data_IF_519773491894
#
_entry.id   IF_519773491894
#
_cell.length_a   1.000
_cell.length_b   1.000
_cell.length_c   1.000
_cell.angle_alpha   90.00
_cell.angle_beta   90.00
_cell.angle_gamma   90.00
#
_symmetry.space_group_name_H-M   'P 1'
#
loop_
_entity.id
_entity.type
_entity.pdbx_description
1 polymer ?
#
# COMPACT_ATOMS: atom_id res chain seq x y z
N UNK A 1 21.69 -14.26 2.31
CA UNK A 1 20.69 -14.24 1.02
C UNK A 1 19.00 -13.46 1.45
N UNK A 2 18.64 -13.88 2.57
CA UNK A 2 17.20 -13.02 2.90
C UNK A 2 17.46 -11.37 2.75
N UNK A 3 18.56 -11.51 3.25
CA UNK A 3 18.13 -9.70 3.36
C UNK A 3 18.88 -9.13 2.42
N UNK A 4 20.10 -9.21 1.12
CA UNK A 4 19.32 -8.83 -0.14
C UNK A 4 18.82 -9.16 -0.88
N UNK A 5 17.86 -10.11 -0.98
CA UNK A 5 16.99 -10.43 -1.62
C UNK A 5 15.54 -9.82 -1.30
N UNK A 6 15.33 -9.55 -0.07
CA UNK A 6 14.00 -8.07 0.42
C UNK A 6 14.88 -7.17 0.14
N UNK A 7 16.33 -6.39 0.12
CA UNK A 7 16.39 -4.83 -0.41
C UNK A 7 15.98 -5.14 -1.76
N UNK A 8 16.09 -5.93 -3.07
CA UNK A 8 15.88 -6.02 -4.41
C UNK A 8 14.39 -6.50 -4.31
N UNK A 9 13.34 -6.76 -3.67
CA UNK A 9 11.62 -7.05 -3.62
C UNK A 9 11.39 -5.50 -3.41
N UNK A 10 12.26 -4.83 -2.43
CA UNK A 10 11.78 -3.46 -1.86
C UNK A 10 12.02 -2.81 -3.30
N UNK A 11 13.09 -2.25 -3.78
CA UNK A 11 13.18 -2.06 -4.85
C UNK A 11 12.38 -2.14 -6.03
N UNK A 12 12.59 -3.22 -6.47
CA UNK A 12 10.90 -3.86 -7.65
C UNK A 12 10.28 -3.12 -6.97
N UNK A 13 9.67 -3.31 -6.07
CA UNK A 13 8.64 -2.50 -5.59
C UNK A 13 8.74 -1.33 -5.73
N UNK A 14 9.14 -0.83 -5.54
CA UNK A 14 9.53 0.77 -5.15
C UNK A 14 9.55 1.44 -6.66
N UNK A 15 10.28 0.71 -7.44
CA UNK A 15 10.47 1.02 -8.78
C UNK A 15 9.49 0.85 -10.04
N UNK A 16 8.54 -0.11 -9.18
CA UNK A 16 7.48 -0.54 -10.16
C UNK A 16 6.07 0.44 -9.79
N UNK A 17 5.87 1.34 -8.21
CA UNK A 17 5.59 1.84 -7.80
C UNK A 17 5.26 3.26 -8.27
N UNK A 18 6.87 3.60 -8.24
CA UNK A 18 7.09 5.07 -8.94
C UNK A 18 6.96 4.96 -10.24
N UNK A 19 7.60 4.28 -11.22
CA UNK A 19 7.50 4.22 -12.82
C UNK A 19 6.08 4.18 -13.31
N UNK A 20 4.93 3.52 -12.34
CA UNK A 20 3.63 3.43 -12.51
C UNK A 20 3.23 4.62 -12.51
N UNK A 21 3.06 5.44 -11.50
CA UNK A 21 3.08 6.90 -11.09
C UNK A 21 3.79 7.64 -11.79
N UNK A 22 4.65 7.82 -11.94
CA UNK A 22 5.30 8.49 -13.05
C UNK A 22 4.87 8.96 -14.47
N UNK A 23 4.83 7.85 -14.44
CA UNK A 23 4.24 7.98 -16.22
C UNK A 23 2.56 7.95 -16.42
N UNK A 24 1.79 7.56 -15.14
CA UNK A 24 0.20 8.21 -15.11
C UNK A 24 0.16 9.49 -15.17
N UNK A 25 1.31 10.04 -14.39
CA UNK A 25 1.21 12.07 -14.19
C UNK A 25 1.59 12.42 -15.70
N UNK A 26 2.45 11.75 -16.86
CA UNK A 26 3.16 12.30 -17.37
C UNK A 26 2.60 11.89 -18.91
N UNK A 27 1.79 10.73 -18.97
CA UNK A 27 1.31 10.09 -20.26
C UNK A 27 0.12 9.56 -20.18
N UNK A 28 -0.45 10.17 -21.48
CA UNK A 28 -2.05 9.93 -21.72
C UNK A 28 -2.03 8.21 -21.23
N UNK A 29 -0.98 7.26 -21.38
CA UNK A 29 -1.42 5.98 -21.06
C UNK A 29 -0.74 5.08 -20.19
N UNK A 30 -1.29 5.07 -19.04
CA UNK A 30 -0.87 4.00 -18.10
C UNK A 30 -0.29 2.45 -18.46
N UNK A 31 -0.81 2.32 -19.89
CA UNK A 31 -0.78 0.39 -20.21
C UNK A 31 0.99 0.09 -20.51
N UNK A 32 1.34 1.26 -20.82
CA UNK A 32 2.66 1.04 -21.94
C UNK A 32 3.96 0.51 -20.44
N UNK A 33 3.69 1.45 -19.25
CA UNK A 33 4.63 1.07 -18.09
C UNK A 33 4.00 -0.30 -17.68
N UNK A 34 2.81 -0.83 -17.22
CA UNK A 34 2.51 -1.77 -16.80
C UNK A 34 2.74 -2.82 -17.55
N UNK A 35 2.70 -2.96 -18.91
CA UNK A 35 2.91 -3.96 -19.76
C UNK A 35 4.74 -4.07 -19.58
N UNK A 36 5.49 -3.17 -19.72
CA UNK A 36 6.83 -2.97 -19.50
C UNK A 36 7.11 -3.80 -18.67
N UNK A 37 6.61 -3.28 -16.95
CA UNK A 37 7.10 -4.30 -15.65
C UNK A 37 6.55 -5.65 -15.78
N UNK A 38 5.22 -5.92 -16.41
CA UNK A 38 5.21 -7.53 -16.39
C UNK A 38 5.72 -8.16 -17.28
N UNK A 39 6.42 -7.84 -18.67
CA UNK A 39 7.31 -8.24 -19.18
C UNK A 39 8.28 -8.37 -18.58
N UNK A 40 8.99 -7.78 -17.46
CA UNK A 40 10.29 -7.87 -17.03
C UNK A 40 10.34 -8.59 -15.83
N UNK A 41 8.82 -8.74 -15.19
CA UNK A 41 8.67 -9.40 -14.16
C UNK A 41 8.76 -11.31 -14.62
N UNK A 42 8.28 -11.68 -15.85
CA UNK A 42 8.03 -12.88 -16.21
C UNK A 42 8.88 -13.31 -17.29
N UNK A 43 10.06 -12.62 -17.62
CA UNK A 43 10.95 -12.37 -18.73
C UNK A 43 11.74 -13.92 -18.33
N UNK A 44 11.53 -14.44 -19.08
CA UNK A 44 11.84 -15.57 -19.47
C UNK A 44 13.41 -16.35 -19.22
N UNK A 45 14.00 -15.35 -19.95
CA UNK A 45 15.90 -15.07 -20.07
C UNK A 45 16.28 -14.88 -18.65
N UNK A 46 17.89 -14.67 -18.79
CA UNK A 46 18.60 -14.57 -17.53
C UNK A 46 18.57 -13.04 -17.33
N UNK A 47 18.19 -12.10 -18.11
CA UNK A 47 17.46 -10.68 -18.28
C UNK A 47 16.90 -10.27 -16.80
N UNK A 48 17.26 -9.25 -15.97
CA UNK A 48 16.49 -8.17 -15.38
C UNK A 48 16.62 -9.26 -14.04
N UNK A 49 17.93 -9.52 -13.59
CA UNK A 49 17.75 -10.92 -12.05
C UNK A 49 16.91 -11.40 -11.77
N UNK A 50 17.32 -12.78 -12.79
CA UNK A 50 16.15 -13.17 -12.57
C UNK A 50 16.08 -14.46 -10.98
N UNK A 51 16.67 -14.24 -10.39
CA UNK A 51 16.90 -15.06 -8.85
C UNK A 51 16.15 -13.96 -8.14
N UNK A 52 16.17 -12.72 -8.48
CA UNK A 52 15.37 -11.99 -7.32
C UNK A 52 13.93 -11.80 -8.17
N UNK A 53 13.58 -12.67 -9.44
CA UNK A 53 12.31 -12.80 -9.76
C UNK A 53 11.45 -13.98 -9.18
N UNK A 54 12.55 -15.00 -9.40
CA UNK A 54 12.22 -16.13 -8.45
C UNK A 54 11.67 -15.64 -7.10
N UNK A 55 12.82 -15.19 -6.41
CA UNK A 55 12.32 -14.89 -4.51
C UNK A 55 11.17 -13.70 -4.76
N UNK A 56 11.10 -12.81 -5.62
CA UNK A 56 10.00 -11.81 -5.45
C UNK A 56 8.82 -12.93 -5.48
N UNK A 57 8.67 -14.04 -6.74
CA UNK A 57 7.31 -14.91 -6.51
C UNK A 57 6.61 -15.88 -5.25
N UNK A 58 7.67 -16.79 -4.80
CA UNK A 58 8.09 -17.24 -3.84
C UNK A 58 7.70 -16.74 -2.15
N UNK A 59 8.32 -14.96 -2.38
CA UNK A 59 7.32 -14.48 -0.94
C UNK A 59 6.20 -14.24 -1.46
N UNK A 60 5.74 -13.67 -2.53
CA UNK A 60 4.26 -13.16 -2.34
C UNK A 60 3.56 -14.47 -2.28
N UNK A 61 4.17 -15.77 -2.82
CA UNK A 61 3.34 -17.31 -2.29
C UNK A 61 3.31 -17.37 -1.01
N UNK A 62 4.33 -16.85 -0.12
CA UNK A 62 4.39 -17.20 1.15
C UNK A 62 3.32 -16.25 1.71
N UNK A 63 3.10 -15.52 1.34
CA UNK A 63 2.46 -13.46 2.46
C UNK A 63 0.95 -14.69 2.05
N UNK A 64 0.35 -14.89 0.76
CA UNK A 64 -0.94 -15.26 0.38
C UNK A 64 -1.40 -16.80 1.16
N UNK A 65 -0.28 -17.32 0.98
CA UNK A 65 -0.47 -18.85 2.22
C UNK A 65 0.05 -18.70 3.81
N UNK A 66 0.91 -17.85 4.11
CA UNK A 66 0.57 -17.40 6.17
C UNK A 66 -0.25 -17.51 6.56
N UNK A 67 -1.93 -16.89 5.93
CA UNK A 67 -2.71 -17.06 6.73
C UNK A 67 -3.47 -18.85 7.37
N UNK A 68 -2.59 -19.20 6.34
CA UNK A 68 -3.17 -21.10 6.79
C UNK A 68 -1.76 -21.79 7.44
N UNK A 69 -0.84 -21.00 7.48
CA UNK A 69 0.63 -21.60 7.98
C UNK A 69 1.05 -20.86 9.49
N UNK A 70 2.14 -20.99 9.10
CA UNK A 70 3.19 -20.11 10.43
C UNK A 70 3.47 -18.78 10.11
N UNK A 71 3.20 -17.85 10.45
CA UNK A 71 3.35 -16.50 9.95
C UNK A 71 4.79 -15.95 10.75
N UNK A 72 5.29 -16.05 9.35
CA UNK A 72 7.08 -15.58 10.07
C UNK A 72 7.38 -14.00 10.01
N UNK A 73 8.28 -13.17 10.33
CA UNK A 73 8.47 -11.91 10.31
C UNK A 73 8.64 -11.52 8.81
N UNK A 74 9.26 -11.97 8.06
CA UNK A 74 8.54 -12.09 6.51
C UNK A 74 7.52 -11.69 5.65
N UNK A 75 6.92 -12.57 6.56
CA UNK A 75 5.36 -12.26 5.64
C UNK A 75 4.54 -11.47 5.94
N UNK A 76 4.83 -11.63 7.29
CA UNK A 76 4.11 -9.84 7.91
C UNK A 76 4.78 -8.64 7.49
N UNK A 77 6.22 -8.22 7.30
CA UNK A 77 6.49 -7.61 6.56
C UNK A 77 6.35 -7.22 5.16
N UNK A 78 6.51 -7.98 4.50
CA UNK A 78 5.64 -8.18 2.90
C UNK A 78 4.33 -7.63 2.91
N UNK A 79 3.59 -8.51 3.70
CA UNK A 79 2.41 -8.00 3.95
C UNK A 79 1.97 -6.56 4.09
N UNK A 80 2.72 -5.73 5.01
CA UNK A 80 2.94 -4.48 5.32
C UNK A 80 3.24 -3.95 4.57
N UNK A 81 3.97 -4.31 3.63
CA UNK A 81 4.73 -3.57 2.34
C UNK A 81 3.34 -3.04 1.32
N UNK A 82 2.63 -4.23 1.58
CA UNK A 82 1.45 -4.82 0.12
C UNK A 82 0.24 -3.67 0.80
N UNK A 83 0.16 -3.32 2.09
CA UNK A 83 -0.76 -2.87 2.24
C UNK A 83 -1.09 -1.01 1.80
N UNK A 84 0.19 -0.73 1.41
CA UNK A 84 0.46 0.65 0.35
C UNK A 84 -0.17 0.36 -1.10
N UNK A 85 -0.51 -0.71 -1.40
CA UNK A 85 -0.72 -1.28 -2.95
C UNK A 85 -2.78 -0.75 -3.16
N UNK A 86 -3.52 -0.75 -2.38
CA UNK A 86 -4.90 -0.45 -2.74
C UNK A 86 -5.33 0.58 -3.51
N UNK A 87 -4.39 1.25 -3.52
CA UNK A 87 -4.66 2.48 -4.41
C UNK A 87 -4.10 2.40 -5.74
N UNK A 88 -2.81 1.62 -5.99
CA UNK A 88 -2.26 1.41 -6.69
C UNK A 88 -3.44 0.02 -8.19
N UNK A 89 -3.66 -0.25 -7.12
CA UNK A 89 -4.93 -1.84 -7.79
C UNK A 89 -5.79 -0.96 -8.11
N UNK A 90 -6.59 0.47 -7.73
CA UNK A 90 -7.75 0.95 -7.90
C UNK A 90 -7.78 1.49 -8.93
N UNK A 91 -6.01 2.22 -9.41
CA UNK A 91 -6.15 2.93 -10.11
C UNK A 91 -5.45 1.78 -11.70
N UNK A 92 -5.46 0.94 -11.56
CA UNK A 92 -4.75 -0.44 -12.51
C UNK A 92 -6.18 -0.81 -13.03
N UNK A 93 -7.18 -1.61 -11.87
CA UNK A 93 -8.38 -1.81 -12.47
C UNK A 93 -9.17 -0.86 -12.76
N UNK A 94 -9.18 0.37 -13.02
CA UNK A 94 -9.89 1.90 -13.35
C UNK A 94 -8.89 1.95 -14.75
N UNK A 95 -7.33 1.94 -15.66
CA UNK A 95 -6.96 1.60 -16.56
C UNK A 95 -7.21 0.52 -17.78
N UNK A 96 -7.71 -0.56 -16.86
CA UNK A 96 -7.97 -1.55 -17.66
C UNK A 96 -9.34 -1.56 -17.87
N UNK A 97 -10.28 -1.18 -17.37
CA UNK A 97 -11.35 -1.14 -17.53
C UNK A 97 -11.38 0.08 -18.98
N UNK A 98 -11.00 0.86 -18.38
CA UNK A 98 -11.14 2.37 -19.75
C UNK A 98 -10.38 1.75 -20.91
N UNK A 99 -9.08 1.11 -21.11
CA UNK A 99 -8.63 0.71 -22.14
C UNK A 99 -9.69 0.07 -22.94
N UNK A 100 -10.33 -1.27 -22.38
CA UNK A 100 -11.08 -1.93 -23.04
C UNK A 100 -12.24 -1.80 -23.31
N UNK A 101 -12.78 -0.23 -23.09
CA UNK A 101 -13.96 0.38 -23.11
C UNK A 101 -13.62 1.17 -24.16
N UNK A 102 -12.03 1.65 -24.72
CA UNK A 102 -11.71 2.70 -25.67
C UNK A 102 -10.86 2.08 -26.83
N UNK A 103 -10.24 0.71 -26.63
CA UNK A 103 -9.53 0.03 -27.97
C UNK A 103 -10.41 -0.70 -28.84
N UNK A 104 -10.45 -0.09 -30.05
CA UNK A 104 -11.24 -0.80 -31.61
C UNK A 104 -10.67 -2.14 -31.12
N UNK A 105 -9.96 -3.10 -30.78
CA UNK A 105 -9.65 -4.80 -30.40
C UNK A 105 -10.68 -5.41 -29.79
N UNK A 106 -11.48 -4.84 -28.92
CA UNK A 106 -12.76 -5.32 -28.10
C UNK A 106 -13.65 -4.62 -28.59
N UNK A 107 -13.80 -3.70 -28.87
CA UNK A 107 -14.77 -3.04 -30.23
C UNK A 107 -15.05 -2.92 -31.33
N UNK A 108 -14.86 -3.75 -32.30
CA UNK A 108 -14.87 -3.42 -33.43
C UNK A 108 -15.73 -2.72 -34.27
N UNK A 109 -15.51 -0.89 -34.06
CA UNK A 109 -16.42 0.14 -34.54
C UNK A 109 -16.69 0.07 -35.53
N UNK A 110 -17.92 -0.29 -36.12
CA UNK A 110 -18.14 -0.14 -38.12
C UNK A 110 -17.83 1.22 -38.33
N UNK A 111 -17.42 1.20 -39.81
CA UNK A 111 -16.46 2.46 -39.79
C UNK A 111 -17.79 3.86 -40.31
N UNK A 112 -19.13 3.74 -39.89
CA UNK A 112 -19.65 5.18 -39.34
C UNK A 112 -19.73 5.65 -38.36
N UNK A 113 -18.62 4.96 -36.79
CA UNK A 113 -18.68 5.70 -36.05
C UNK A 113 -17.64 6.44 -35.75
N UNK A 114 -16.60 6.95 -36.74
CA UNK A 114 -15.69 7.46 -36.33
C UNK A 114 -15.97 8.78 -35.18
N UNK A 115 -16.95 8.58 -33.89
CA UNK A 115 -17.02 9.78 -33.16
C UNK A 115 -15.67 10.51 -32.25
N UNK A 116 -15.81 11.35 -32.39
CA UNK A 116 -14.27 12.41 -31.62
C UNK A 116 -14.82 11.49 -30.20
N UNK A 117 -13.44 11.55 -29.71
CA UNK A 117 -12.53 11.82 -28.71
C UNK A 117 -13.42 11.93 -27.15
N UNK A 118 -14.22 13.20 -27.67
CA UNK A 118 -14.97 13.45 -26.16
C UNK A 118 -15.85 12.69 -25.88
N UNK A 119 -16.95 11.60 -26.88
CA UNK A 119 -17.58 10.88 -26.43
C UNK A 119 -17.63 9.91 -26.30
N UNK A 120 -16.13 9.21 -26.12
CA UNK A 120 -16.13 7.72 -25.13
C UNK A 120 -15.69 8.14 -24.14
N UNK A 121 -15.41 9.62 -23.18
CA UNK A 121 -15.15 10.09 -22.20
C UNK A 121 -16.67 9.71 -21.28
N UNK A 122 -17.66 9.73 -21.93
CA UNK A 122 -19.10 9.71 -21.39
C UNK A 122 -19.48 8.20 -21.04
N UNK A 123 -19.01 7.25 -21.61
CA UNK A 123 -19.17 5.90 -21.70
C UNK A 123 -17.88 5.34 -20.69
N UNK A 124 -16.92 6.07 -20.35
CA UNK A 124 -15.84 5.55 -19.50
C UNK A 124 -16.48 6.15 -17.73
N UNK A 125 -17.73 6.52 -18.00
CA UNK A 125 -18.21 6.93 -16.06
C UNK A 125 -18.15 5.18 -15.54
N UNK A 126 -19.16 4.06 -16.56
CA UNK A 126 -19.00 3.04 -15.47
C UNK A 126 -17.87 2.29 -14.86
N UNK A 127 -16.80 2.96 -15.58
CA UNK A 127 -15.34 2.26 -14.86
C UNK A 127 -15.18 2.87 -13.86
N UNK A 128 -15.69 4.25 -13.01
CA UNK A 128 -16.14 5.04 -11.59
C UNK A 128 -16.60 4.56 -11.04
N UNK A 129 -17.81 3.54 -11.21
CA UNK A 129 -18.93 3.36 -10.65
C UNK A 129 -18.32 2.09 -9.68
N UNK A 130 -18.83 2.13 -8.57
CA UNK A 130 -18.42 0.74 -7.92
C UNK A 130 -18.56 -0.43 -8.07
N UNK A 131 -17.78 -1.46 -8.14
CA UNK A 131 -17.57 -2.77 -8.80
C UNK A 131 -17.27 -3.92 -7.10
N UNK A 132 -17.98 -4.99 -7.45
CA UNK A 132 -17.57 -5.64 -6.31
C UNK A 132 -16.20 -6.62 -6.41
N UNK A 133 -15.73 -6.56 -7.72
CA UNK A 133 -14.68 -6.87 -8.30
C UNK A 133 -12.98 -6.16 -7.76
N UNK A 134 -13.30 -4.18 -8.25
CA UNK A 134 -12.96 -3.72 -7.81
C UNK A 134 -11.92 -3.83 -5.96
N UNK A 135 -13.59 -3.67 -5.53
CA UNK A 135 -13.54 -3.93 -4.48
C UNK A 135 -12.67 -5.31 -3.66
N UNK A 136 -12.81 -6.00 -4.13
CA UNK A 136 -12.40 -7.35 -3.58
C UNK A 136 -10.81 -7.89 -3.84
N UNK A 137 -10.68 -6.70 -5.20
CA UNK A 137 -9.07 -6.73 -5.34
C UNK A 137 -7.65 -5.17 -4.85
N UNK A 138 -8.83 -4.36 -4.51
CA UNK A 138 -8.35 -3.07 -3.54
C UNK A 138 -8.44 -4.08 -2.14
N UNK A 139 -9.07 -4.47 -1.46
CA UNK A 139 -9.06 -5.30 0.34
C UNK A 139 -8.14 -5.90 -0.02
N UNK A 140 -7.89 -7.14 -0.64
CA UNK A 140 -6.93 -8.24 -1.03
C UNK A 140 -5.69 -7.74 0.49
N UNK A 141 -4.96 -6.76 0.15
CA UNK A 141 -3.70 -6.90 0.80
C UNK A 141 -3.60 -6.86 2.55
N UNK A 142 -4.89 -5.95 2.18
CA UNK A 142 -5.71 -5.80 4.06
C UNK A 142 -5.77 -6.96 4.66
N UNK A 143 -7.16 -7.90 3.66
CA UNK A 143 -7.31 -9.50 3.94
C UNK A 143 -6.39 -9.62 4.31
N UNK A 144 -5.51 -10.03 3.43
CA UNK A 144 -4.33 -10.86 3.73
C UNK A 144 -3.47 -10.75 5.23
N UNK A 145 -3.13 -9.46 5.24
CA UNK A 145 -2.64 -9.08 6.45
C UNK A 145 -3.58 -9.56 8.11
N UNK A 146 -5.00 -8.86 7.84
CA UNK A 146 -5.85 -9.25 9.36
C UNK A 146 -6.06 -10.80 9.03
N UNK A 147 -5.97 -11.75 7.79
CA UNK A 147 -6.04 -13.41 8.10
C UNK A 147 -4.60 -13.85 8.83
N UNK A 148 -3.56 -13.19 8.37
CA UNK A 148 -2.08 -12.98 9.10
C UNK A 148 -2.70 -13.24 10.56
N UNK A 149 -2.44 -12.31 10.99
CA UNK A 149 -2.80 -11.49 12.76
C UNK A 149 -3.88 -12.39 13.09
N UNK A 150 -5.10 -12.78 12.71
CA UNK A 150 -6.20 -13.76 13.33
C UNK A 150 -5.14 -15.24 13.38
N UNK A 151 -4.44 -15.63 12.54
CA UNK A 151 -3.60 -16.64 12.44
C UNK A 151 -2.35 -16.62 13.92
N UNK A 152 -2.37 -15.72 13.42
CA UNK A 152 -0.55 -15.47 14.87
C UNK A 152 -1.33 -15.18 16.06
N UNK A 153 -2.57 -14.53 16.43
CA UNK A 153 -3.25 -14.71 17.70
C UNK A 153 -4.12 -16.20 18.00
N UNK A 154 -4.73 -16.84 17.20
CA UNK A 154 -4.63 -18.28 17.37
C UNK A 154 -3.79 -19.15 17.50
N UNK A 155 -2.74 -19.01 17.38
CA UNK A 155 -1.51 -19.81 17.22
C UNK A 155 -0.95 -19.84 18.53
N UNK A 156 -0.36 -17.89 19.04
CA UNK A 156 -0.12 -17.74 20.09
C UNK A 156 -0.83 -17.56 21.48
N UNK A 157 -2.20 -17.04 21.04
CA UNK A 157 -2.63 -16.33 22.16
C UNK A 157 -2.24 -14.92 22.29
N UNK A 158 -1.25 -14.50 21.96
CA UNK A 158 -0.20 -13.45 22.47
C UNK A 158 -1.66 -11.72 22.21
N UNK A 159 -2.07 -11.35 22.84
CA UNK A 159 -3.22 -9.97 22.42
C UNK A 159 -2.58 -9.04 21.14
N UNK A 160 -1.06 -8.91 21.55
CA UNK A 160 -0.63 -7.87 20.45
C UNK A 160 -1.17 -8.02 19.25
N UNK A 161 -1.53 -9.72 18.25
CA UNK A 161 -1.88 -10.17 17.45
C UNK A 161 -3.33 -9.73 16.93
N UNK A 162 -4.03 -9.86 18.04
CA UNK A 162 -5.23 -9.62 17.89
C UNK A 162 -5.42 -7.81 17.67
N UNK A 163 -4.68 -7.11 18.05
CA UNK A 163 -4.91 -5.43 18.26
C UNK A 163 -4.55 -5.47 16.67
N UNK A 164 -3.14 -6.30 16.52
CA UNK A 164 -2.70 -6.02 15.06
C UNK A 164 -4.32 -6.65 13.97
N UNK A 165 -4.53 -7.38 14.20
CA UNK A 165 -5.91 -7.43 13.44
C UNK A 165 -6.95 -6.25 12.97
N UNK A 166 -7.14 -5.98 14.46
CA UNK A 166 -8.28 -4.83 14.56
C UNK A 166 -7.45 -3.70 13.69
N UNK A 167 -6.52 -3.26 13.74
CA UNK A 167 -5.82 -2.25 12.73
C UNK A 167 -5.87 -2.69 11.71
N UNK A 168 -6.00 -3.99 10.99
CA UNK A 168 -6.10 -3.99 9.47
C UNK A 168 -7.43 -4.18 9.10
N UNK A 169 -8.17 -4.32 10.43
CA UNK A 169 -9.87 -4.93 10.06
C UNK A 169 -10.42 -3.42 10.13
N UNK A 170 -9.48 -2.51 10.42
CA UNK A 170 -10.69 -0.74 10.16
C UNK A 170 -9.73 -0.02 9.12
N UNK A 171 -8.46 -0.62 8.88
CA UNK A 171 -7.94 -0.02 7.66
C UNK A 171 -9.09 -0.61 6.30
N UNK A 172 -9.02 -1.87 6.03
CA UNK A 172 -10.00 -2.97 5.53
C UNK A 172 -11.53 -2.05 5.19
N UNK A 173 -12.25 -1.85 6.26
CA UNK A 173 -13.40 -1.36 6.56
C UNK A 173 -13.33 -0.15 5.52
N UNK A 174 -12.41 1.01 5.83
CA UNK A 174 -12.22 2.35 5.26
C UNK A 174 -12.12 2.25 4.01
N UNK A 175 -11.29 1.36 3.25
CA UNK A 175 -10.98 1.26 1.80
C UNK A 175 -12.26 0.23 1.06
N UNK A 176 -13.24 -0.40 1.59
CA UNK A 176 -14.17 -1.40 1.38
C UNK A 176 -15.01 -0.11 1.13
N UNK A 177 -15.83 0.94 2.13
CA UNK A 177 -16.53 1.33 2.70
C UNK A 177 -16.33 2.87 1.25
N UNK A 178 -14.82 3.17 1.32
CA UNK A 178 -14.68 4.34 0.12
C UNK A 178 -14.86 3.95 -1.24
N UNK A 179 -14.52 2.45 -1.67
CA UNK A 179 -14.86 1.63 -2.81
C UNK A 179 -16.28 1.33 -2.94
N UNK A 180 -17.58 1.72 -1.59
CA UNK A 180 -19.05 0.84 -1.80
C UNK A 180 -19.64 2.81 -2.61
N UNK A 181 -19.03 3.60 -2.93
CA UNK A 181 -19.65 4.37 -3.23
C UNK A 181 -18.95 5.71 -4.17
N UNK A 182 -19.84 5.84 -5.38
CA UNK A 182 -18.86 7.48 -6.07
C UNK A 182 -18.41 8.19 -4.76
N UNK A 183 -17.81 9.17 -4.93
CA UNK A 183 -17.57 9.92 -4.36
C UNK A 183 -18.00 11.00 -5.09
N UNK A 184 -19.17 11.92 -4.64
CA UNK A 184 -19.90 12.88 -5.62
C UNK A 184 -19.13 13.84 -5.56
N UNK A 185 -19.44 14.95 -6.71
CA UNK A 185 -18.66 16.41 -6.79
C UNK A 185 -18.08 16.73 -5.78
N UNK A 186 -16.80 17.34 -5.89
CA UNK A 186 -16.36 17.52 -4.31
C UNK A 186 -16.46 18.68 -3.71
N UNK A 187 -17.95 18.59 -3.20
CA UNK A 187 -18.81 20.15 -3.02
C UNK A 187 -19.87 19.47 -1.93
N UNK A 188 -20.42 18.37 -1.93
CA UNK A 188 -21.31 17.34 -1.46
C UNK A 188 -20.70 16.53 -0.09
N UNK A 189 -21.20 17.06 1.06
CA UNK A 189 -21.03 16.14 2.21
C UNK A 189 -21.87 15.84 2.25
N UNK A 190 -21.97 14.84 1.79
CA UNK A 190 -22.97 13.34 2.39
C UNK A 190 -22.87 12.65 3.32
N UNK A 191 -24.09 12.00 3.79
CA UNK A 191 -23.58 11.08 5.31
C UNK A 191 -22.47 9.96 4.76
N UNK A 192 -22.37 9.33 3.70
CA UNK A 192 -21.17 8.86 3.45
C UNK A 192 -20.17 9.30 3.35
N UNK A 193 -19.75 10.42 2.86
CA UNK A 193 -18.08 10.92 2.84
C UNK A 193 -17.95 10.97 4.30
N UNK A 194 -18.94 11.46 5.04
CA UNK A 194 -18.56 12.07 6.63
C UNK A 194 -18.56 10.73 7.47
N UNK A 195 -18.60 9.56 7.39
CA UNK A 195 -18.97 8.42 7.88
C UNK A 195 -17.58 7.82 7.29
N UNK A 196 -16.98 8.12 6.11
CA UNK A 196 -15.99 7.52 5.45
C UNK A 196 -14.48 8.35 6.22
N UNK A 197 -14.49 9.35 6.18
CA UNK A 197 -13.87 10.06 6.77
C UNK A 197 -13.61 10.20 8.14
N UNK A 198 -14.60 9.83 8.89
CA UNK A 198 -14.46 9.61 10.64
C UNK A 198 -13.25 8.36 10.96
N UNK A 199 -14.26 7.18 9.73
CA UNK A 199 -13.50 5.80 10.16
C UNK A 199 -11.82 5.95 9.48
N UNK A 200 -11.42 6.90 8.43
CA UNK A 200 -10.06 7.29 8.04
C UNK A 200 -9.74 8.07 8.75
N UNK A 201 -9.71 9.07 9.90
CA UNK A 201 -9.44 9.16 11.01
C UNK A 201 -8.86 8.44 12.20
N UNK A 202 -9.99 7.43 12.60
CA UNK A 202 -9.78 6.91 13.24
C UNK A 202 -8.92 5.64 13.09
N UNK A 203 -9.00 5.45 11.67
CA UNK A 203 -7.87 4.17 11.21
C UNK A 203 -6.38 4.31 11.59
N UNK A 204 -6.00 6.68 10.59
CA UNK A 204 -4.91 6.72 10.77
C UNK A 204 -4.34 6.90 12.25
N UNK A 205 -5.47 7.21 12.98
CA UNK A 205 -4.72 7.53 14.42
C UNK A 205 -3.95 6.31 15.07
N UNK A 206 -4.91 4.96 15.03
CA UNK A 206 -4.29 3.65 15.48
C UNK A 206 -3.17 3.47 14.61
N UNK A 207 -2.69 3.54 13.20
CA UNK A 207 -1.77 2.68 12.98
C UNK A 207 -0.67 4.02 13.26
N UNK A 208 -0.43 5.71 13.71
CA UNK A 208 0.19 6.44 13.90
C UNK A 208 0.94 5.52 15.25
N UNK A 209 -0.11 5.38 16.39
CA UNK A 209 0.01 5.24 17.17
C UNK A 209 0.94 3.75 17.43
N UNK A 210 0.20 2.66 16.58
CA UNK A 210 0.95 1.58 15.89
C UNK A 210 2.64 1.67 15.57
N UNK A 211 2.49 2.24 14.77
CA UNK A 211 3.92 2.57 14.08
C UNK A 211 5.20 2.92 14.96
N UNK A 212 4.52 4.26 15.93
CA UNK A 212 5.56 4.61 17.16
C UNK A 212 5.69 3.57 18.32
N UNK A 213 4.28 2.50 18.54
CA UNK A 213 4.65 1.46 19.59
C UNK A 213 5.10 0.62 19.64
N UNK A 214 4.46 -0.32 18.58
CA UNK A 214 4.67 -1.64 17.78
C UNK A 214 5.90 -1.59 17.32
N UNK A 215 5.57 -1.33 15.96
CA UNK A 215 6.74 -1.14 14.93
C UNK A 215 7.94 -0.71 15.50
N UNK A 216 8.16 0.75 15.68
CA UNK A 216 9.06 1.18 16.29
C UNK A 216 9.76 1.42 17.73
N UNK A 217 8.87 0.73 18.47
CA UNK A 217 8.98 0.61 20.23
C UNK A 217 9.67 2.26 20.62
N UNK A 218 9.13 3.32 19.77
CA UNK A 218 10.00 4.77 20.22
C UNK A 218 9.08 5.06 21.63
N UNK A 219 7.84 4.71 21.48
CA UNK A 219 7.19 5.16 23.02
C UNK A 219 7.45 3.80 24.31
N UNK A 220 8.91 3.21 24.05
CA UNK A 220 9.21 2.43 25.23
C UNK A 220 10.18 3.64 26.30
N UNK A 221 10.28 3.14 27.60
CA UNK A 221 10.70 4.32 28.43
C UNK A 221 12.11 4.00 28.35
N UNK A 222 13.21 5.22 27.74
CA UNK A 222 14.60 5.45 27.40
C UNK A 222 14.37 6.94 27.62
N UNK A 223 15.70 7.39 27.23
CA UNK A 223 15.97 8.65 27.25
C UNK A 223 15.81 9.48 26.16
N UNK A 224 15.29 10.80 26.72
CA UNK A 224 14.97 11.93 25.26
C UNK A 224 13.39 11.72 24.92
N UNK A 225 12.50 10.52 25.50
CA UNK A 225 11.34 10.08 25.15
C UNK A 225 11.25 9.25 23.92
N UNK A 226 12.72 8.46 23.81
CA UNK A 226 12.90 7.05 22.79
C UNK A 226 13.25 6.25 23.97
N UNK A 227 13.71 4.88 23.17
CA UNK A 227 13.48 3.56 23.58
C UNK A 227 15.53 3.60 23.87
N UNK A 228 16.34 3.23 24.66
CA UNK A 228 17.58 3.15 25.22
C UNK A 228 18.37 2.43 23.83
N UNK A 229 18.13 1.40 23.17
CA UNK A 229 18.70 1.28 22.44
C UNK A 229 18.53 1.53 21.29
N UNK A 230 19.23 2.45 20.51
CA UNK A 230 19.24 3.15 19.19
C UNK A 230 20.34 3.03 18.35
N UNK A 231 20.40 2.56 16.81
CA UNK A 231 21.57 2.46 16.05
C UNK A 231 22.09 3.62 15.52
N UNK A 232 21.24 4.79 15.10
CA UNK A 232 21.07 5.91 14.94
C UNK A 232 21.05 6.75 16.18
N UNK A 233 21.80 8.24 15.90
CA UNK A 233 21.66 9.20 16.97
C UNK A 233 19.83 9.71 16.79
N UNK A 234 19.92 10.03 18.57
CA UNK A 234 18.50 10.17 18.88
C UNK A 234 17.65 11.51 18.03
N UNK A 235 18.47 12.00 17.55
CA UNK A 235 17.85 13.35 16.94
C UNK A 235 17.59 12.95 15.13
N UNK A 236 17.89 11.78 14.82
CA UNK A 236 17.40 11.48 13.78
C UNK A 236 15.92 10.92 13.70
N UNK A 237 15.45 10.27 14.84
CA UNK A 237 14.11 10.06 15.15
C UNK A 237 13.19 10.69 14.58
N UNK A 238 13.24 11.84 15.68
CA UNK A 238 12.18 13.02 15.71
C UNK A 238 11.46 13.21 14.25
N UNK A 239 12.39 13.78 12.88
CA UNK A 239 11.84 13.89 11.97
C UNK A 239 11.35 12.50 11.10
N UNK A 240 11.99 11.20 11.65
CA UNK A 240 11.31 10.25 11.23
C UNK A 240 10.13 10.28 11.65
N UNK A 241 9.63 10.56 12.61
CA UNK A 241 8.43 10.43 13.36
C UNK A 241 7.22 11.53 12.38
N UNK A 242 8.31 12.89 12.77
CA UNK A 242 7.19 13.96 11.86
C UNK A 242 6.62 13.65 10.57
N UNK A 243 7.82 13.06 9.63
CA UNK A 243 7.42 12.50 8.18
C UNK A 243 6.13 11.76 8.12
N UNK A 244 6.50 10.63 9.00
CA UNK A 244 5.45 9.54 9.44
C UNK A 244 4.27 10.02 9.31
N UNK A 245 4.14 10.96 10.54
CA UNK A 245 2.81 11.50 10.79
C UNK A 245 2.71 12.45 10.05
N UNK A 246 2.79 13.27 9.08
CA UNK A 246 2.64 14.12 8.06
C UNK A 246 2.05 13.39 6.60
N UNK A 247 2.93 12.18 6.16
CA UNK A 247 2.45 11.45 5.39
C UNK A 247 1.15 10.54 5.68
N UNK A 248 1.05 10.11 6.80
CA UNK A 248 0.24 9.75 6.76
C UNK A 248 -1.05 10.67 7.07
N UNK A 249 -1.20 11.86 7.28
CA UNK A 249 -2.66 12.54 6.72
C UNK A 249 -2.55 12.49 4.89
N UNK A 250 -1.84 12.35 4.40
CA UNK A 250 -2.38 12.29 2.37
C UNK A 250 -2.87 11.88 1.94
N UNK A 251 -3.70 10.89 2.35
CA UNK A 251 -5.15 11.19 2.23
C UNK A 251 -6.05 12.23 2.21
N UNK A 252 -6.03 12.83 2.52
CA UNK A 252 -7.17 14.52 2.65
C UNK A 252 -7.01 14.84 1.09
N UNK A 253 -5.30 15.27 0.79
CA UNK A 253 -5.54 15.56 -0.35
C UNK A 253 -6.68 14.41 -1.71
N UNK A 254 -7.06 13.27 -1.44
CA UNK A 254 -8.13 12.69 -1.93
C UNK A 254 -9.61 13.06 -1.45
N UNK A 255 -9.31 13.69 -0.82
CA UNK A 255 -11.05 14.04 -0.17
C UNK A 255 -11.74 15.70 -1.12
N UNK A 256 -10.49 16.44 -1.36
CA UNK A 256 -10.96 17.62 -2.36
C UNK A 256 -9.66 17.97 -3.32
N UNK A 257 -9.99 17.51 -4.08
CA UNK A 257 -9.61 17.60 -5.43
C UNK A 257 -9.55 19.04 -5.65
N UNK A 258 -9.85 20.43 -5.16
CA UNK A 258 -10.12 21.62 -5.32
C UNK A 258 -9.19 22.46 -4.55
N UNK A 259 -8.68 21.75 -3.19
CA UNK A 259 -7.63 22.44 -2.60
C UNK A 259 -6.27 22.01 -3.55
N UNK A 260 -6.09 21.12 -4.26
CA UNK A 260 -4.93 20.98 -5.13
C UNK A 260 -5.63 21.79 -6.87
N UNK A 261 -6.32 21.69 -7.28
CA UNK A 261 -6.97 22.03 -8.25
C UNK A 261 -7.17 23.56 -9.02
N UNK A 262 -7.47 24.18 -8.39
CA UNK A 262 -7.06 25.76 -8.53
C UNK A 262 -5.60 26.44 -8.78
N UNK A 263 -4.52 25.34 -8.40
CA UNK A 263 -3.35 25.71 -8.31
C UNK A 263 -2.60 24.49 -8.95
N UNK A 264 -2.82 22.81 -9.09
CA UNK A 264 -1.98 22.08 -9.00
C UNK A 264 -2.84 20.90 -9.79
N UNK A 265 -2.46 20.17 -10.72
CA UNK A 265 -3.14 19.17 -11.61
C UNK A 265 -3.20 17.77 -10.97
N UNK A 266 -4.38 17.66 -11.10
CA UNK A 266 -4.86 16.53 -10.07
C UNK A 266 -4.00 15.26 -10.23
N UNK A 267 -3.20 15.11 -11.55
CA UNK A 267 -2.61 14.00 -11.87
C UNK A 267 -0.84 13.94 -10.80
N UNK A 268 -0.61 15.66 -10.84
CA UNK A 268 0.93 15.74 -10.08
C UNK A 268 0.30 15.48 -8.46
N UNK A 269 -0.93 15.75 -7.84
CA UNK A 269 -1.20 15.56 -6.72
C UNK A 269 -1.16 13.83 -6.44
N UNK A 270 -1.36 12.70 -7.37
CA UNK A 270 -1.80 11.56 -7.21
C UNK A 270 -0.04 11.22 -7.11
N UNK A 271 0.49 11.49 -8.34
CA UNK A 271 1.64 11.13 -7.95
C UNK A 271 2.51 11.26 -6.23
N UNK A 272 2.72 12.48 -6.45
CA UNK A 272 3.14 13.13 -5.24
C UNK A 272 2.65 12.34 -4.04
N UNK A 273 1.19 12.08 -3.72
CA UNK A 273 0.50 11.38 -2.63
C UNK A 273 1.75 10.27 -2.39
N UNK A 274 1.25 9.70 -3.77
CA UNK A 274 2.11 8.16 -4.11
C UNK A 274 3.29 7.81 -3.71
N UNK A 275 3.79 8.97 -4.37
CA UNK A 275 5.66 8.96 -3.81
C UNK A 275 5.92 9.36 -2.37
N UNK A 276 5.23 9.85 -1.84
CA UNK A 276 5.29 10.13 -0.41
C UNK A 276 4.69 8.94 0.54
N UNK A 277 3.85 8.06 -0.11
CA UNK A 277 3.26 6.82 0.47
C UNK A 277 4.72 5.72 0.90
N UNK A 278 5.45 5.56 -0.60
CA UNK A 278 6.76 4.95 -0.64
C UNK A 278 7.99 5.69 -0.07
N UNK A 279 8.20 7.03 0.05
CA UNK A 279 9.10 7.36 1.10
C UNK A 279 8.74 6.72 2.45
N UNK A 280 7.30 6.98 3.13
CA UNK A 280 6.97 6.77 4.11
C UNK A 280 7.08 5.66 4.70
N UNK A 281 6.94 4.30 3.35
CA UNK A 281 7.29 2.59 3.88
C UNK A 281 8.69 2.62 4.10
N UNK A 282 9.28 3.22 3.43
CA UNK A 282 11.20 3.03 3.42
C UNK A 282 11.27 3.43 4.31
N UNK A 283 11.63 4.54 5.00
CA UNK A 283 11.53 5.01 6.17
C UNK A 283 11.33 4.20 7.39
N UNK A 284 9.91 4.13 7.29
CA UNK A 284 9.42 2.60 8.31
C UNK A 284 9.70 1.43 8.51
N UNK A 285 10.38 1.04 7.17
CA UNK A 285 11.42 -0.33 6.67
C UNK A 285 12.66 -0.19 7.58
N UNK A 286 13.49 0.52 7.37
CA UNK A 286 14.47 0.83 8.40
C UNK A 286 14.48 0.66 9.73
N UNK A 287 13.48 1.36 10.00
CA UNK A 287 12.99 1.51 11.59
C UNK A 287 12.41 0.70 11.81
N UNK A 288 11.32 -0.25 11.38
CA UNK A 288 11.45 -1.58 11.66
C UNK A 288 12.16 -2.46 12.10
N UNK A 289 12.89 -2.56 10.96
CA UNK A 289 14.14 -4.10 11.05
C UNK A 289 14.94 -3.77 12.22
N UNK A 290 15.34 -2.46 12.46
CA UNK A 290 16.31 -1.99 13.44
C UNK A 290 15.39 -2.39 14.87
N UNK A 291 14.44 -2.37 14.80
CA UNK A 291 13.28 -3.01 16.31
C UNK A 291 13.04 -4.11 16.00
N UNK A 292 13.04 -4.97 15.23
CA UNK A 292 13.11 -6.64 15.10
C UNK A 292 14.29 -7.19 15.61
N UNK A 293 15.50 -6.41 14.80
CA UNK A 293 17.00 -6.83 15.28
C UNK A 293 16.98 -6.96 16.73
N UNK A 294 16.87 -5.51 17.53
CA UNK A 294 16.58 -5.70 19.17
C UNK A 294 16.01 -6.46 19.36
N UNK A 295 14.67 -6.83 18.95
CA UNK A 295 13.85 -7.56 20.09
C UNK A 295 14.35 -9.31 19.64
N UNK A 296 14.46 -9.51 18.87
CA UNK A 296 14.92 -11.06 18.31
C UNK A 296 16.44 -10.98 19.50
N UNK A 297 17.45 -10.13 19.28
CA UNK A 297 18.43 -10.42 20.09
C UNK A 297 18.32 -10.19 21.79
N UNK A 298 17.26 -9.92 22.13
CA UNK A 298 16.98 -9.88 23.22
C UNK A 298 15.76 -11.00 23.68
N UNK A 299 15.25 -11.97 22.88
CA UNK A 299 14.73 -12.78 22.94
C UNK A 299 15.78 -14.05 22.89
N UNK A 300 16.49 -13.81 22.02
CA UNK A 300 17.73 -14.89 22.73
C UNK A 300 18.55 -14.61 23.46
N UNK A 301 18.35 -13.41 24.29
CA UNK A 301 19.61 -13.28 24.98
C UNK A 301 18.91 -14.22 26.89
N UNK A 302 17.71 -13.62 26.44
CA UNK A 302 16.29 -14.03 27.68
C UNK A 302 16.17 -15.76 27.65
N UNK A 303 16.58 -16.46 26.89
CA UNK A 303 16.25 -17.51 26.57
C UNK A 303 17.06 -18.39 25.25
N UNK A 304 18.36 -18.76 25.36
CA UNK A 304 19.25 -19.33 24.69
C UNK A 304 18.48 -20.73 23.46
N UNK A 305 17.86 -21.03 24.18
CA UNK A 305 17.35 -22.46 23.98
C UNK A 305 16.11 -22.97 23.30
N UNK A 306 15.33 -21.52 22.82
CA UNK A 306 13.73 -21.65 22.56
C UNK A 306 13.81 -20.73 21.36
N UNK A 307 14.91 -20.58 20.34
CA UNK A 307 14.78 -19.90 19.31
C UNK A 307 15.37 -20.84 18.30
#
# INVERSE_FOLDING_TARGET
>A
GEVWDFGSLFTILFTFVFYLQFFQANFESPLLPVVVCICACFFPFEYFYPDTRVSFFKILWSVVTAPFGRVRFVESFVGDVLTSMPKVIYDLAYSLCFYRSVTPLFHPLSSHQKRSFRHLSSESFHCLQPSPFVMILCGLPLYWRLAQCLNQFKATKNKAALANAGKYAMSLAVVLYGASFTHPTPFEWTRETKTWIFLYVISTLYCILWDLKMDWGLLEKGERGLRKNLIYPSWVYYPIIVVNIFFRFFWIFTISPHIGQHHVHPAFLSWFSSTAELIRRFVWALVRFEWEYHTTGKARSENPIAV
#
